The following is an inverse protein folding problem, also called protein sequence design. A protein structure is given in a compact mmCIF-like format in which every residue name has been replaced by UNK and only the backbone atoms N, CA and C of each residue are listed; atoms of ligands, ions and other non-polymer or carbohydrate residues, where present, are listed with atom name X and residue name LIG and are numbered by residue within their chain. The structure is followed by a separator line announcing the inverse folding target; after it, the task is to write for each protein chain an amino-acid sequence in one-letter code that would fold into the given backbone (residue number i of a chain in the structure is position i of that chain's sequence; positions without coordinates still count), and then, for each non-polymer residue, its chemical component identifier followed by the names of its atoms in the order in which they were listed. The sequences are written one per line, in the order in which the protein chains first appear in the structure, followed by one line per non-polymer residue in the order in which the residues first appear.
data_IF_596776442531
#
_entry.id   IF_596776442531
#
_cell.length_a   1.000
_cell.length_b   1.000
_cell.length_c   1.000
_cell.angle_alpha   90.00
_cell.angle_beta   90.00
_cell.angle_gamma   90.00
#
_symmetry.space_group_name_H-M   'P 1'
#
loop_
_entity.id
_entity.type
_entity.pdbx_description
1 polymer ?
#
# COMPACT_ATOMS: atom_id res chain seq x y z
N UNK A 1 3.87 -3.86 -10.41
CA UNK A 1 2.82 -5.17 -9.39
C UNK A 1 2.52 -5.82 -10.41
N UNK A 2 1.56 -5.59 -11.30
CA UNK A 2 1.14 -7.11 -12.41
C UNK A 2 2.06 -8.28 -12.57
N UNK A 3 3.16 -7.67 -13.08
CA UNK A 3 4.62 -8.46 -13.39
C UNK A 3 4.71 -9.52 -12.62
N UNK A 4 5.02 -8.87 -11.35
CA UNK A 4 5.38 -9.57 -10.05
C UNK A 4 4.28 -10.48 -9.71
N UNK A 5 2.82 -10.21 -10.29
CA UNK A 5 1.58 -10.84 -9.57
C UNK A 5 1.50 -11.87 -10.41
N UNK A 6 1.75 -11.92 -11.62
CA UNK A 6 1.87 -12.87 -12.40
C UNK A 6 2.90 -14.01 -12.32
N UNK A 7 4.23 -13.49 -12.09
CA UNK A 7 5.46 -14.39 -11.82
C UNK A 7 5.24 -15.33 -10.61
N UNK A 8 4.21 -14.80 -9.23
CA UNK A 8 4.23 -15.48 -8.16
C UNK A 8 2.99 -16.23 -8.93
N UNK A 9 2.00 -16.58 -9.75
CA UNK A 9 1.13 -17.43 -9.96
C UNK A 9 1.87 -18.21 -10.77
N UNK A 10 2.66 -17.75 -11.87
CA UNK A 10 3.20 -19.18 -12.92
C UNK A 10 4.09 -20.37 -12.09
N UNK A 11 4.68 -19.54 -10.59
CA UNK A 11 5.11 -20.35 -10.02
C UNK A 11 4.87 -21.10 -8.71
N UNK A 12 3.54 -20.81 -8.49
CA UNK A 12 2.74 -21.42 -7.50
C UNK A 12 1.53 -22.21 -8.38
N UNK A 13 0.44 -21.54 -8.67
CA UNK A 13 -0.72 -22.15 -9.09
C UNK A 13 -0.59 -22.67 -10.69
N UNK A 14 0.14 -21.75 -11.26
CA UNK A 14 -0.01 -21.72 -12.73
C UNK A 14 0.83 -22.62 -13.42
N UNK A 15 1.25 -22.78 -14.67
CA UNK A 15 1.18 -22.17 -15.95
C UNK A 15 -0.45 -22.33 -16.63
N UNK A 16 -1.15 -23.16 -16.13
CA UNK A 16 -2.31 -23.44 -16.60
C UNK A 16 -3.65 -22.80 -16.33
N UNK A 17 -4.12 -22.20 -17.02
CA UNK A 17 -5.37 -21.28 -15.90
C UNK A 17 -6.29 -21.92 -15.25
N UNK A 18 -6.70 -21.67 -14.55
CA UNK A 18 -8.03 -22.41 -13.70
C UNK A 18 -9.15 -22.66 -14.32
N UNK A 19 -10.03 -24.25 -14.23
CA UNK A 19 -10.70 -24.63 -15.19
C UNK A 19 -12.04 -23.93 -14.59
N UNK A 20 -12.04 -23.18 -13.69
CA UNK A 20 -13.15 -22.01 -13.04
C UNK A 20 -12.70 -21.52 -11.79
N UNK A 21 -13.86 -20.56 -11.39
CA UNK A 21 -13.47 -19.88 -10.48
C UNK A 21 -13.74 -20.15 -9.01
N UNK A 22 -14.60 -21.38 -9.06
CA UNK A 22 -14.90 -22.12 -7.75
C UNK A 22 -13.83 -23.36 -7.34
N UNK A 23 -13.42 -24.01 -9.02
CA UNK A 23 -11.88 -24.50 -8.35
C UNK A 23 -10.78 -23.88 -7.82
N UNK A 24 -10.57 -22.51 -8.57
CA UNK A 24 -9.37 -21.77 -8.67
C UNK A 24 -9.62 -21.52 -6.90
N UNK A 25 -10.75 -20.97 -6.44
CA UNK A 25 -10.65 -20.54 -5.05
C UNK A 25 -10.61 -21.79 -3.93
N UNK A 26 -10.94 -22.80 -4.69
CA UNK A 26 -10.51 -24.35 -3.95
C UNK A 26 -8.94 -24.51 -3.93
N UNK A 27 -8.69 -24.38 -4.97
CA UNK A 27 -6.69 -24.15 -4.55
C UNK A 27 -6.30 -23.18 -4.13
N UNK A 28 -6.79 -22.42 -3.92
CA UNK A 28 -6.11 -21.05 -3.55
C UNK A 28 -5.96 -21.50 -1.40
N UNK A 29 -7.27 -21.73 -1.16
CA UNK A 29 -7.43 -22.48 0.46
C UNK A 29 -7.23 -23.41 0.78
N UNK A 30 -7.07 -24.49 -0.34
CA UNK A 30 -7.05 -25.63 0.39
C UNK A 30 -5.80 -26.55 0.33
N UNK A 31 -4.63 -26.09 -0.92
CA UNK A 31 -3.49 -26.59 -1.40
C UNK A 31 -2.19 -25.77 -1.03
N UNK A 32 -1.12 -26.47 -0.89
CA UNK A 32 -0.17 -25.92 -0.17
C UNK A 32 0.55 -24.47 -1.29
N UNK A 33 0.25 -24.84 -2.35
CA UNK A 33 0.62 -24.26 -3.59
C UNK A 33 0.09 -22.81 -3.50
N UNK A 34 -1.20 -22.70 -3.10
CA UNK A 34 -2.65 -21.72 -3.00
C UNK A 34 -1.95 -20.97 -1.68
N UNK A 35 -1.16 -21.32 -0.47
CA UNK A 35 -1.09 -20.92 0.64
C UNK A 35 0.64 -19.84 0.01
N UNK A 36 1.32 -21.26 -0.50
CA UNK A 36 2.70 -19.75 -1.28
C UNK A 36 2.33 -18.86 -1.86
N UNK A 37 1.33 -19.20 -2.81
CA UNK A 37 0.88 -17.63 -3.39
C UNK A 37 0.49 -16.94 -2.57
N UNK A 38 -0.73 -16.89 -1.97
CA UNK A 38 -0.99 -15.80 -0.88
C UNK A 38 0.00 -15.24 0.25
N UNK A 39 1.10 -15.88 0.61
CA UNK A 39 2.19 -15.33 1.17
C UNK A 39 3.43 -14.60 0.46
N UNK A 40 3.84 -15.03 -0.34
CA UNK A 40 3.98 -14.64 -1.45
C UNK A 40 3.78 -13.40 -2.26
N UNK A 41 2.40 -13.03 -2.25
CA UNK A 41 1.87 -12.22 -2.64
C UNK A 41 1.77 -10.92 -1.82
N UNK A 42 0.84 -11.54 -0.46
CA UNK A 42 1.26 -10.57 0.79
C UNK A 42 2.86 -9.71 1.00
N UNK A 43 3.66 -10.49 0.91
CA UNK A 43 5.08 -10.29 1.07
C UNK A 43 5.79 -8.98 0.16
N UNK A 44 5.08 -9.39 -0.84
CA UNK A 44 5.66 -8.45 -2.40
C UNK A 44 4.71 -7.30 -2.23
N UNK A 45 3.22 -7.47 -1.93
CA UNK A 45 2.20 -6.75 -1.77
C UNK A 45 3.17 -5.30 -0.11
N UNK A 46 2.96 -6.09 0.58
CA UNK A 46 3.85 -5.49 1.41
C UNK A 46 4.72 -4.39 1.16
N UNK A 47 6.34 -5.08 0.52
CA UNK A 47 7.87 -4.34 -0.19
C UNK A 47 6.99 -3.34 -1.17
N UNK A 48 5.89 -3.09 -1.73
CA UNK A 48 5.61 -2.44 -2.68
C UNK A 48 4.78 -1.17 -1.85
N UNK A 49 3.85 -1.61 -0.77
CA UNK A 49 3.15 -0.54 -0.40
C UNK A 49 4.06 0.24 1.06
N UNK A 50 5.68 -0.24 1.55
CA UNK A 50 6.35 0.16 2.08
C UNK A 50 6.91 1.14 1.11
N UNK A 51 7.57 0.93 -0.07
CA UNK A 51 8.09 1.65 -1.10
C UNK A 51 7.24 3.10 -1.34
N UNK A 52 6.22 3.11 -1.49
CA UNK A 52 5.27 4.00 -2.00
C UNK A 52 5.07 4.83 -0.98
N UNK A 53 4.75 4.50 0.12
CA UNK A 53 4.63 4.91 1.73
C UNK A 53 5.89 5.93 2.52
N UNK A 54 6.95 5.20 1.96
CA UNK A 54 8.26 5.59 2.18
C UNK A 54 8.63 7.27 1.09
N UNK A 55 8.27 6.98 0.06
CA UNK A 55 8.62 7.92 -1.49
C UNK A 55 7.42 8.91 -1.46
N UNK A 56 6.01 8.54 -0.69
CA UNK A 56 5.12 9.29 -1.10
C UNK A 56 4.37 9.89 0.24
N UNK A 57 5.12 9.38 1.33
CA UNK A 57 3.75 9.75 2.51
C UNK A 57 4.06 11.47 3.22
N UNK A 58 4.86 11.93 2.39
CA UNK A 58 5.01 13.72 2.31
C UNK A 58 4.97 14.34 1.10
N UNK A 59 5.21 13.87 0.14
CA UNK A 59 5.86 14.18 -1.35
C UNK A 59 4.61 15.03 -1.86
N UNK A 60 3.11 14.39 -1.91
CA UNK A 60 2.21 15.37 -2.52
C UNK A 60 1.54 16.62 -1.65
N UNK A 61 1.38 16.68 0.19
CA UNK A 61 0.87 17.92 0.56
C UNK A 61 2.45 18.67 0.31
N UNK A 62 3.73 18.31 -0.07
CA UNK A 62 4.72 19.21 0.14
C UNK A 62 4.66 19.94 -1.19
N UNK A 63 4.64 19.08 -2.39
CA UNK A 63 4.39 19.23 -3.52
C UNK A 63 3.12 20.41 -3.80
N UNK A 64 2.12 20.03 -3.06
CA UNK A 64 0.89 21.61 -3.27
C UNK A 64 1.32 22.38 -2.13
N UNK A 65 2.04 22.23 -1.40
CA UNK A 65 2.34 23.91 -0.27
C UNK A 65 3.80 24.81 -1.18
N UNK A 66 4.38 24.01 -1.66
CA UNK A 66 5.91 24.61 -2.07
C UNK A 66 6.00 24.25 -3.58
N UNK A 67 6.80 25.14 -4.30
CA UNK A 67 7.30 24.93 -5.49
C UNK A 67 8.00 24.78 -5.93
N UNK A 68 8.58 22.87 -5.46
CA UNK A 68 9.62 22.52 -5.56
C UNK A 68 9.60 20.68 -6.42
N UNK A 69 10.86 20.48 -6.75
CA UNK A 69 11.10 19.60 -7.84
C UNK A 69 10.44 18.09 -6.81
N UNK A 70 9.48 16.84 -8.32
CA UNK A 70 9.33 15.73 -7.10
C UNK A 70 10.38 14.90 -6.88
N UNK A 71 11.59 15.21 -7.20
CA UNK A 71 13.01 14.37 -6.84
C UNK A 71 13.47 14.99 -5.01
N UNK A 72 13.24 16.30 -5.03
CA UNK A 72 13.38 16.32 -3.93
C UNK A 72 11.95 16.31 -2.66
N UNK A 73 11.25 16.18 -3.38
CA UNK A 73 10.00 15.60 -2.85
C UNK A 73 10.28 14.16 -2.03
N UNK A 74 10.41 13.47 -3.23
CA UNK A 74 10.69 11.79 -2.81
C UNK A 74 11.64 11.84 -1.56
N UNK A 75 12.85 12.70 -1.74
CA UNK A 75 14.19 12.68 -0.64
C UNK A 75 13.52 13.10 0.55
N UNK A 76 12.99 14.30 0.84
CA UNK A 76 12.36 14.64 2.69
C UNK A 76 11.38 13.50 2.49
N UNK A 77 10.54 13.03 1.93
CA UNK A 77 9.77 12.00 2.24
C UNK A 77 10.44 10.69 2.75
N UNK A 78 11.41 10.20 1.91
CA UNK A 78 12.55 9.45 2.77
C UNK A 78 12.89 9.60 3.86
N UNK A 79 13.46 11.47 3.98
CA UNK A 79 14.57 12.14 5.56
C UNK A 79 13.28 11.67 6.41
N UNK A 80 11.87 12.25 6.15
CA UNK A 80 10.93 12.21 7.03
C UNK A 80 10.54 10.71 7.95
N UNK A 81 10.46 9.39 6.61
CA UNK A 81 10.37 7.92 7.54
C UNK A 81 12.04 7.75 7.88
N UNK A 82 13.08 8.19 7.64
CA UNK A 82 14.25 7.60 8.58
C UNK A 82 14.53 8.15 9.83
N UNK A 83 14.17 9.50 10.24
CA UNK A 83 14.18 10.02 11.44
C UNK A 83 12.86 9.64 11.97
N UNK A 84 11.57 9.10 11.72
CA UNK A 84 10.63 9.13 12.28
C UNK A 84 9.43 7.40 11.68
N UNK A 85 10.72 6.40 12.07
CA UNK A 85 10.60 5.35 10.95
C UNK A 85 9.09 4.64 12.07
N UNK A 86 8.91 4.07 12.92
CA UNK A 86 8.10 4.01 14.04
C UNK A 86 7.20 4.78 13.60
N UNK A 87 6.52 5.57 13.62
CA UNK A 87 5.61 7.02 13.70
C UNK A 87 4.95 7.11 12.39
N UNK A 88 5.90 6.59 11.20
CA UNK A 88 5.26 6.44 9.87
C UNK A 88 5.05 4.91 9.40
N UNK A 89 5.71 4.07 9.41
CA UNK A 89 5.20 2.97 9.68
C UNK A 89 3.74 2.56 10.14
N UNK A 90 3.47 2.88 11.62
CA UNK A 90 2.42 3.31 12.05
C UNK A 90 1.32 3.94 11.35
N UNK A 91 1.36 5.32 10.64
CA UNK A 91 0.66 5.58 10.08
C UNK A 91 0.33 5.65 8.69
N UNK A 92 1.34 4.45 8.13
CA UNK A 92 0.73 3.47 6.80
C UNK A 92 -0.23 2.12 7.18
N UNK A 93 0.36 2.23 8.53
CA UNK A 93 -0.98 0.90 8.97
C UNK A 93 -1.98 1.36 8.84
N UNK A 94 -2.20 2.45 9.61
CA UNK A 94 -3.69 3.14 10.20
C UNK A 94 -4.25 3.53 9.01
N UNK A 95 -3.61 3.61 8.01
CA UNK A 95 -4.27 3.76 6.18
C UNK A 95 -4.53 2.64 5.55
N UNK A 96 -3.75 1.65 6.00
CA UNK A 96 -4.25 0.30 5.39
C UNK A 96 -5.54 -0.38 6.13
N UNK A 97 -5.56 -0.42 7.10
CA UNK A 97 -6.52 -0.72 7.98
C UNK A 97 -7.64 -0.17 7.68
N UNK A 98 -7.97 1.69 7.75
CA UNK A 98 -9.06 2.01 7.31
C UNK A 98 -9.41 2.07 5.80
N UNK A 99 -8.16 2.11 4.70
CA UNK A 99 -8.98 1.85 3.20
C UNK A 99 -9.32 0.45 3.23
N UNK A 100 -8.80 -0.97 3.98
CA UNK A 100 -9.68 -1.93 3.91
C UNK A 100 -11.00 -2.20 4.84
N UNK A 101 -11.23 -1.38 6.10
CA UNK A 101 -12.32 -1.26 6.66
C UNK A 101 -13.30 -0.45 5.50
N UNK A 102 -12.99 0.49 5.00
CA UNK A 102 -13.74 1.49 4.18
C UNK A 102 -14.36 0.63 2.73
N UNK A 103 -14.07 -0.08 2.59
CA UNK A 103 -13.77 -1.39 1.13
C UNK A 103 -14.85 -1.94 1.53
N UNK A 104 -14.90 -2.66 2.88
CA UNK A 104 -16.16 -3.81 2.86
C UNK A 104 -17.30 -3.36 2.43
N UNK A 105 -18.20 -2.10 3.25
CA UNK A 105 -19.28 -1.89 2.33
C UNK A 105 -18.98 -1.50 0.85
N UNK A 106 -19.31 -2.17 0.15
CA UNK A 106 -19.07 -1.87 -1.06
C UNK A 106 -18.15 -0.75 -1.57
N UNK A 107 -16.99 -0.46 -1.07
CA UNK A 107 -15.83 0.81 -1.20
C UNK A 107 -17.17 2.07 -0.53
N UNK A 108 -18.49 1.85 -0.44
CA UNK A 108 -19.04 3.27 -0.16
C UNK A 108 -18.13 3.92 1.34
N UNK A 109 -17.47 3.28 2.11
CA UNK A 109 -16.83 3.79 3.39
C UNK A 109 -15.96 5.00 2.89
N UNK A 110 -14.96 4.63 1.82
CA UNK A 110 -14.02 5.83 1.49
C UNK A 110 -14.68 6.70 1.26
N UNK A 111 -15.58 6.91 1.05
CA UNK A 111 -16.61 8.74 1.08
C UNK A 111 -15.79 9.39 2.60
N UNK A 112 -15.45 8.68 3.54
CA UNK A 112 -15.40 9.49 4.89
C UNK A 112 -14.05 9.07 4.40
N UNK A 113 -13.71 8.09 4.70
CA UNK A 113 -12.21 7.44 4.81
C UNK A 113 -11.12 8.32 4.34
N UNK A 114 -11.32 8.65 2.65
CA UNK A 114 -10.47 9.25 2.25
C UNK A 114 -10.61 11.01 2.51
N UNK A 115 -11.57 11.41 2.91
CA UNK A 115 -11.35 13.09 3.36
C UNK A 115 -10.62 12.86 5.04
N UNK A 116 -11.00 12.54 5.53
CA UNK A 116 -10.38 12.21 7.18
C UNK A 116 -8.98 11.91 6.85
N UNK A 117 -8.17 11.00 5.66
CA UNK A 117 -7.39 10.60 5.90
C UNK A 117 -6.11 11.79 5.16
N UNK A 118 -7.25 12.02 4.28
CA UNK A 118 -6.15 13.44 3.47
C UNK A 118 -6.11 14.61 4.36
N UNK A 119 -7.07 15.18 5.47
CA UNK A 119 -6.55 15.69 6.35
C UNK A 119 -5.90 15.48 7.21
N UNK A 120 -5.80 14.26 7.74
CA UNK A 120 -4.69 14.07 9.23
C UNK A 120 -3.31 13.89 8.16
N UNK A 121 -2.95 13.20 7.25
CA UNK A 121 -2.05 13.73 6.26
C UNK A 121 -1.53 15.05 6.51
N UNK A 122 -2.04 16.19 6.03
CA UNK A 122 -1.79 17.07 5.75
C UNK A 122 -1.37 17.56 7.76
N UNK A 123 -2.22 17.21 8.50
CA UNK A 123 -1.43 17.51 9.63
C UNK A 123 -0.54 16.90 9.82
N UNK A 124 0.03 15.98 9.52
CA UNK A 124 1.24 15.12 9.80
C UNK A 124 2.18 15.60 9.00
N UNK A 125 2.49 15.79 7.59
CA UNK A 125 3.03 16.60 6.81
C UNK A 125 3.44 18.20 7.63
N UNK A 126 2.51 18.98 8.04
CA UNK A 126 2.55 19.99 8.82
C UNK A 126 3.86 20.23 9.72
N UNK A 127 3.44 18.96 10.60
CA UNK A 127 4.18 18.61 11.99
C UNK A 127 5.77 18.16 11.73
N UNK A 128 6.46 17.43 10.30
CA UNK A 128 6.92 16.53 9.84
C UNK A 128 8.23 17.29 8.86
N UNK A 129 7.22 18.70 8.50
CA UNK A 129 8.07 19.49 7.70
C UNK A 129 7.51 21.13 8.54
N UNK A 130 9.07 21.60 8.28
CA UNK A 130 9.53 22.59 8.56
C UNK A 130 10.22 23.23 7.46
N UNK A 131 9.68 24.43 7.43
CA UNK A 131 10.94 25.17 6.40
C UNK A 131 11.44 26.42 7.24
#
# INVERSE_FOLDING_TARGET
WLVVAHFIWLVTLGPMPPISVPAFLADVFTTGAGWAMIVLGMAAGFCFALAVLVTSVVSFPLLLDHNIGVPTAIVTSYEVFRKNPKVIVTWGFLVAVLLLLGSIPAFIGLIIVLPVLGHATWHLYRRAVTF
#
